data_IF_396195296789
#
_entry.id   IF_396195296789
#
_cell.length_a   1.000
_cell.length_b   1.000
_cell.length_c   1.000
_cell.angle_alpha   90.00
_cell.angle_beta   90.00
_cell.angle_gamma   90.00
#
_symmetry.space_group_name_H-M   'P 1'
#
loop_
_entity.id
_entity.type
_entity.pdbx_description
1 polymer ?
#
# COMPACT_ATOMS: atom_id res chain seq x y z
N UNK A 1 -16.90 22.99 -2.90
CA UNK A 1 -16.42 21.94 -3.42
C UNK A 1 -18.28 21.41 -2.91
N UNK A 2 -18.87 20.83 -3.85
CA UNK A 2 -19.63 20.10 -3.33
C UNK A 2 -19.54 19.81 -2.13
N UNK A 3 -20.74 19.08 -1.12
CA UNK A 3 -20.59 17.96 0.19
C UNK A 3 -19.84 17.02 -0.24
N UNK A 4 -19.57 16.42 0.38
CA UNK A 4 -18.86 15.09 0.41
C UNK A 4 -19.67 13.74 0.88
N UNK A 5 -20.22 12.94 -0.30
CA UNK A 5 -20.83 11.68 0.25
C UNK A 5 -20.39 11.08 1.25
N UNK A 6 -21.18 10.74 2.41
CA UNK A 6 -20.75 10.05 3.56
C UNK A 6 -20.46 8.67 2.90
N UNK A 7 -19.35 7.59 3.72
CA UNK A 7 -18.91 6.93 3.46
C UNK A 7 -20.15 5.82 4.13
N UNK A 8 -21.14 5.30 2.88
CA UNK A 8 -22.27 4.22 3.46
C UNK A 8 -22.12 3.08 2.96
N UNK A 9 -21.15 2.41 3.52
CA UNK A 9 -21.44 0.96 3.37
C UNK A 9 -20.38 -0.14 4.46
N UNK A 10 -20.93 -0.97 5.15
CA UNK A 10 -20.79 -1.92 6.37
C UNK A 10 -19.26 -1.98 6.21
N UNK A 11 -18.15 -1.82 5.44
CA UNK A 11 -16.75 -2.24 5.79
C UNK A 11 -16.42 -0.76 6.11
N UNK A 12 -17.19 0.26 6.32
CA UNK A 12 -16.68 1.40 7.03
C UNK A 12 -15.51 1.44 7.66
N UNK A 13 -16.27 0.60 8.89
CA UNK A 13 -15.36 0.03 9.79
C UNK A 13 -15.28 -1.01 10.33
N UNK A 14 -14.88 -2.26 9.09
CA UNK A 14 -14.74 -3.85 9.51
C UNK A 14 -13.06 -2.99 9.85
N UNK A 15 -12.58 -4.69 10.09
CA UNK A 15 -11.21 -4.87 10.70
C UNK A 15 -10.81 -4.69 9.10
N UNK A 16 -11.38 -5.77 8.33
CA UNK A 16 -10.39 -6.38 6.64
C UNK A 16 -10.86 -5.66 5.94
N UNK A 17 -10.80 -4.13 5.30
CA UNK A 17 -11.20 -4.06 4.22
C UNK A 17 -10.57 -4.23 2.89
N UNK A 18 -9.29 -4.43 2.66
CA UNK A 18 -8.69 -5.08 1.90
C UNK A 18 -9.08 -6.04 1.36
N UNK A 19 -9.16 -6.40 -0.36
CA UNK A 19 -9.11 -7.57 -0.74
C UNK A 19 -7.85 -8.29 -1.05
N UNK A 20 -6.99 -7.84 -0.89
CA UNK A 20 -5.80 -8.16 -1.40
C UNK A 20 -5.38 -8.54 0.49
N UNK A 21 -4.27 -9.62 0.44
CA UNK A 21 -3.12 -10.14 1.62
C UNK A 21 -1.34 -9.72 0.96
N UNK A 22 -1.05 -8.45 1.94
CA UNK A 22 0.17 -7.88 1.92
C UNK A 22 0.89 -8.81 3.23
N UNK A 23 1.78 -8.84 2.77
CA UNK A 23 2.68 -9.43 3.98
C UNK A 23 3.33 -7.87 4.34
N UNK A 24 3.66 -8.09 5.81
CA UNK A 24 4.16 -6.83 6.72
C UNK A 24 3.08 -6.45 7.69
N UNK A 25 1.84 -7.15 7.80
CA UNK A 25 0.92 -6.89 9.06
C UNK A 25 0.56 -5.46 9.38
N UNK A 26 0.39 -4.75 8.29
CA UNK A 26 0.15 -3.12 8.33
C UNK A 26 -1.30 -2.80 8.49
N UNK A 27 -2.39 -3.73 8.30
CA UNK A 27 -3.24 -3.74 9.14
C UNK A 27 -3.15 -3.53 10.71
N UNK A 28 -2.48 -3.91 11.57
CA UNK A 28 -2.39 -3.73 12.84
C UNK A 28 -1.72 -2.07 13.42
N UNK A 29 -1.71 -1.67 12.18
CA UNK A 29 -0.31 -0.27 12.23
C UNK A 29 -1.71 0.74 11.67
N UNK A 30 -2.54 0.82 10.99
CA UNK A 30 -3.45 1.53 10.89
C UNK A 30 -4.41 1.97 11.91
N UNK A 31 -4.82 2.06 12.71
CA UNK A 31 -5.59 2.42 13.79
C UNK A 31 -4.36 3.29 14.39
N UNK A 32 -3.25 2.64 14.53
CA UNK A 32 -2.04 4.32 14.94
C UNK A 32 -1.59 5.04 13.88
N UNK A 33 -1.97 5.14 13.10
CA UNK A 33 -1.65 5.78 11.27
C UNK A 33 -2.98 6.90 11.68
N UNK A 34 -4.49 5.83 11.99
CA UNK A 34 -5.56 7.00 12.21
C UNK A 34 -5.04 8.04 13.26
N UNK A 35 -5.01 7.71 14.37
CA UNK A 35 -4.58 8.04 15.26
C UNK A 35 -3.75 9.40 15.18
N UNK A 36 -2.69 9.27 14.52
CA UNK A 36 -1.41 10.34 14.20
C UNK A 36 -2.22 10.99 13.72
N UNK A 37 -2.77 11.31 12.49
CA UNK A 37 -3.89 11.70 11.82
C UNK A 37 -4.75 12.91 12.05
N UNK A 38 -5.83 11.84 13.14
CA UNK A 38 -6.35 12.41 14.01
C UNK A 38 -5.76 13.90 14.80
N UNK A 39 -4.95 13.65 15.35
CA UNK A 39 -4.08 13.86 16.57
C UNK A 39 -3.65 15.43 15.39
N UNK A 40 -2.62 15.08 14.44
CA UNK A 40 -2.47 16.21 13.55
C UNK A 40 -3.47 17.25 13.26
N UNK A 41 -4.52 16.99 13.40
CA UNK A 41 -6.06 17.75 12.69
C UNK A 41 -5.87 18.64 13.62
N UNK A 42 -5.22 18.62 15.47
CA UNK A 42 -5.78 19.45 15.98
C UNK A 42 -4.53 21.03 16.25
N UNK A 43 -3.93 20.73 15.03
CA UNK A 43 -2.69 22.02 14.81
C UNK A 43 -3.56 22.49 13.66
N UNK A 44 -3.29 23.85 13.72
CA UNK A 44 -3.66 25.12 12.75
C UNK A 44 -2.39 24.82 11.35
N UNK A 45 -1.80 24.10 11.32
CA UNK A 45 -0.74 23.84 10.64
C UNK A 45 -1.24 22.47 9.12
N UNK A 46 -2.07 21.45 9.82
CA UNK A 46 -3.43 20.14 9.41
C UNK A 46 -4.22 20.52 9.86
N UNK A 47 -5.19 21.42 9.99
CA UNK A 47 -6.64 21.33 10.05
C UNK A 47 -7.54 20.59 9.61
N UNK A 48 -7.31 20.10 8.76
CA UNK A 48 -7.92 18.96 7.82
C UNK A 48 -6.84 18.20 6.84
N UNK A 49 -7.39 17.19 6.52
CA UNK A 49 -7.18 16.43 5.12
C UNK A 49 -7.92 15.90 4.09
N UNK A 50 -7.95 16.40 2.89
CA UNK A 50 -8.54 16.23 2.00
C UNK A 50 -8.09 15.10 0.73
N UNK A 51 -6.68 14.92 1.06
CA UNK A 51 -6.36 13.95 0.30
C UNK A 51 -5.59 13.27 1.15
N UNK A 52 -5.73 11.51 1.85
CA UNK A 52 -4.69 11.23 1.46
C UNK A 52 -3.74 10.19 0.12
N UNK A 53 -2.29 10.34 -0.12
CA UNK A 53 -1.64 9.61 -0.88
C UNK A 53 -0.76 8.74 -0.53
N UNK A 54 -1.21 7.35 -1.14
CA UNK A 54 -0.40 6.32 -0.69
C UNK A 54 0.48 5.51 -1.82
N UNK A 55 1.59 6.07 -2.03
CA UNK A 55 2.50 5.84 -3.47
C UNK A 55 2.80 4.48 -3.84
N UNK A 56 2.97 3.52 -2.21
CA UNK A 56 2.97 2.43 -1.97
C UNK A 56 1.63 2.01 -1.48
N UNK A 57 0.93 1.70 -2.78
CA UNK A 57 -0.52 1.47 -2.66
C UNK A 57 -0.58 -0.38 -1.46
N UNK A 58 0.06 -0.96 -2.60
CA UNK A 58 -0.01 -2.52 -1.93
C UNK A 58 -1.39 -3.24 -1.61
N UNK A 59 -1.73 -3.48 -0.36
CA UNK A 59 -2.75 -3.95 -0.21
C UNK A 59 -3.94 -2.75 0.66
N UNK A 60 -3.06 -1.07 0.22
CA UNK A 60 -4.15 0.14 0.83
C UNK A 60 -4.61 -0.12 2.11
N UNK A 61 -4.16 -1.18 3.00
CA UNK A 61 -5.04 -1.03 4.27
C UNK A 61 -4.78 0.14 5.13
N UNK A 62 -3.86 1.11 5.25
CA UNK A 62 -3.89 2.16 5.65
C UNK A 62 -4.83 3.02 5.43
N UNK A 63 -4.90 3.19 3.98
CA UNK A 63 -6.15 4.47 2.88
C UNK A 63 -7.85 4.00 3.44
N UNK A 64 -8.03 2.52 2.93
CA UNK A 64 -9.26 2.19 3.00
C UNK A 64 -9.64 2.16 4.69
N UNK A 65 -8.48 2.18 5.37
CA UNK A 65 -9.20 2.73 6.67
C UNK A 65 -9.54 4.13 7.40
N UNK A 66 -8.38 4.59 6.77
CA UNK A 66 -8.96 6.24 6.76
C UNK A 66 -9.72 6.67 6.23
N UNK A 67 -10.50 6.51 5.02
CA UNK A 67 -11.35 6.67 4.63
C UNK A 67 -12.45 6.26 5.27
N UNK A 68 -12.35 5.00 5.10
CA UNK A 68 -13.95 4.83 5.93
C UNK A 68 -14.19 4.99 7.47
N UNK A 69 -13.04 5.39 8.36
CA UNK A 69 -13.02 6.06 9.74
C UNK A 69 -13.38 7.45 9.56
N UNK A 70 -13.68 8.31 8.49
CA UNK A 70 -13.48 9.34 8.48
C UNK A 70 -12.69 10.31 8.90
N UNK A 71 -11.66 9.73 8.65
CA UNK A 71 -9.79 10.84 8.98
C UNK A 71 -9.50 11.36 8.25
N UNK A 72 -9.72 11.36 6.92
CA UNK A 72 -9.56 12.00 5.53
C UNK A 72 -10.44 12.01 4.84
N UNK A 73 -10.83 13.12 3.74
CA UNK A 73 -12.15 12.87 2.98
C UNK A 73 -11.95 12.37 1.66
N UNK A 74 -10.49 12.44 1.28
CA UNK A 74 -10.57 11.47 -0.46
C UNK A 74 -9.02 10.28 -0.03
N UNK A 75 -8.72 9.39 -0.79
CA UNK A 75 -7.74 8.84 -1.13
C UNK A 75 -7.31 8.51 -2.11
N UNK A 76 -5.80 8.95 -3.06
CA UNK A 76 -5.60 8.04 -3.87
C UNK A 76 -4.39 7.17 -3.93
N UNK A 77 -4.31 6.46 -4.60
CA UNK A 77 -3.50 5.07 -4.26
C UNK A 77 -2.63 5.22 -5.79
N UNK A 78 -1.27 4.61 -5.47
CA UNK A 78 -0.53 4.41 -6.53
C UNK A 78 0.67 3.20 -6.05
N UNK A 79 0.77 2.72 -6.99
CA UNK A 79 1.65 1.59 -7.31
C UNK A 79 2.72 1.61 -8.47
N UNK A 80 3.64 0.84 -8.54
CA UNK A 80 4.56 1.33 -9.64
C UNK A 80 3.89 -0.31 -10.10
N UNK A 81 4.06 -1.55 -9.46
CA UNK A 81 3.53 -2.53 -9.72
C UNK A 81 2.09 -2.84 -10.49
N UNK A 82 2.26 -3.04 -11.67
CA UNK A 82 0.98 -2.85 -13.03
C UNK A 82 -0.12 -4.01 -12.50
N UNK A 83 0.44 -5.12 -11.78
CA UNK A 83 -0.55 -5.69 -11.52
C UNK A 83 -1.51 -5.13 -10.39
N UNK A 84 -0.37 -4.88 -9.07
CA UNK A 84 -1.30 -4.19 -8.19
C UNK A 84 -2.23 -3.15 -8.64
N UNK A 85 -1.80 -2.16 -9.42
CA UNK A 85 -2.53 -0.91 -10.31
C UNK A 85 -4.02 -1.48 -10.95
N UNK A 86 -3.69 -2.74 -11.82
CA UNK A 86 -4.50 -3.26 -12.72
C UNK A 86 -5.72 -3.64 -11.46
N UNK A 87 -5.55 -4.35 -10.70
CA UNK A 87 -6.20 -4.75 -9.52
C UNK A 87 -7.21 -3.74 -8.78
N UNK A 88 -6.25 -2.83 -8.35
CA UNK A 88 -6.75 -1.66 -7.89
C UNK A 88 -7.53 -0.50 -8.62
N UNK A 89 -7.12 -0.32 -10.18
CA UNK A 89 -8.29 0.48 -10.77
C UNK A 89 -9.44 -0.36 -11.56
N UNK A 90 -9.67 -1.33 -11.56
CA UNK A 90 -10.65 -2.45 -11.93
C UNK A 90 -11.34 -2.52 -10.83
N UNK A 91 -10.72 -2.79 -9.64
CA UNK A 91 -11.96 -3.14 -8.54
C UNK A 91 -12.26 -1.14 -7.81
N UNK A 92 -12.31 -0.69 -8.40
CA UNK A 92 -12.59 0.73 -8.55
C UNK A 92 -13.87 1.20 -9.76
N UNK A 93 -13.05 0.47 -10.58
CA UNK A 93 -14.21 1.26 -11.96
C UNK A 93 -14.47 0.15 -12.46
N UNK A 94 -14.31 -1.04 -12.25
CA UNK A 94 -15.41 -2.16 -13.03
C UNK A 94 -15.46 -3.55 -12.29
N UNK A 95 -16.24 -2.74 -10.73
CA UNK A 95 -16.01 -3.73 -9.83
C UNK A 95 -16.92 -5.07 -10.12
N UNK A 96 -17.82 -5.10 -10.28
CA UNK A 96 -19.16 -6.26 -10.96
C UNK A 96 -18.05 -7.16 -11.54
N UNK A 97 -17.62 -6.41 -12.79
CA UNK A 97 -16.93 -7.68 -13.88
C UNK A 97 -15.57 -8.29 -13.48
N UNK A 98 -15.03 -7.54 -12.34
CA UNK A 98 -14.02 -8.49 -11.34
C UNK A 98 -14.68 -9.31 -10.56
N UNK A 99 -15.74 -9.19 -10.08
CA UNK A 99 -16.48 -10.16 -9.10
C UNK A 99 -16.98 -11.35 -9.89
N UNK A 100 -17.53 -11.28 -10.73
CA UNK A 100 -17.36 -12.09 -11.54
C UNK A 100 -16.43 -13.25 -12.40
N UNK A 101 -15.48 -12.24 -12.76
CA UNK A 101 -14.06 -13.42 -12.84
C UNK A 101 -13.51 -13.81 -11.74
N UNK A 102 -13.78 -13.53 -10.40
CA UNK A 102 -13.18 -13.90 -9.10
C UNK A 102 -13.74 -15.23 -8.95
N UNK A 103 -15.38 -14.85 -9.48
CA UNK A 103 -16.51 -16.02 -8.91
C UNK A 103 -15.81 -17.42 -10.17
N UNK A 104 -15.80 -17.42 -11.30
CA UNK A 104 -15.27 -18.03 -12.47
C UNK A 104 -14.23 -18.60 -11.96
N UNK A 105 -13.01 -17.76 -11.41
CA UNK A 105 -11.90 -18.93 -11.10
C UNK A 105 -12.00 -19.49 -9.81
N UNK A 106 -13.03 -19.07 -8.96
CA UNK A 106 -13.32 -20.00 -8.19
C UNK A 106 -14.21 -20.93 -8.31
N UNK A 107 -15.29 -21.03 -8.87
CA UNK A 107 -15.94 -22.40 -9.25
C UNK A 107 -15.29 -23.07 -10.10
N UNK A 108 -14.19 -23.01 -11.03
CA UNK A 108 -13.80 -23.75 -12.31
C UNK A 108 -12.55 -24.76 -11.48
N UNK A 109 -11.92 -23.89 -10.95
CA UNK A 109 -10.60 -24.17 -10.17
C UNK A 109 -10.44 -24.17 -9.25
N UNK A 110 -10.48 -22.94 -8.28
CA UNK A 110 -10.19 -23.26 -6.94
C UNK A 110 -10.83 -23.78 -5.23
N UNK A 111 -12.39 -23.97 -6.09
CA UNK A 111 -13.01 -24.16 -5.20
C UNK A 111 -13.08 -26.14 -4.52
N UNK A 112 -12.40 -26.94 -5.63
CA UNK A 112 -11.61 -28.24 -5.73
C UNK A 112 -10.36 -28.23 -5.09
N UNK A 113 -9.60 -27.26 -4.93
CA UNK A 113 -7.81 -27.98 -4.06
C UNK A 113 -7.46 -28.31 -4.95
N UNK A 114 -6.55 -29.33 -4.74
CA UNK A 114 -5.52 -30.14 -5.41
C UNK A 114 -4.85 -29.92 -6.73
N UNK A 115 -4.52 -30.73 -7.50
CA UNK A 115 -3.58 -30.41 -8.77
C UNK A 115 -4.15 -29.63 -9.73
N UNK A 116 -5.87 -29.37 -9.54
CA UNK A 116 -6.64 -28.33 -10.87
C UNK A 116 -6.39 -27.30 -10.42
N UNK A 117 -6.41 -26.76 -9.07
CA UNK A 117 -5.38 -24.97 -8.30
C UNK A 117 -4.50 -25.08 -8.42
N UNK A 118 -3.78 -25.75 -8.27
CA UNK A 118 -1.62 -25.98 -8.48
C UNK A 118 -1.49 -25.76 -10.17
N UNK A 119 -2.44 -26.14 -10.92
CA UNK A 119 -2.58 -26.27 -12.65
C UNK A 119 -2.67 -24.24 -13.02
N UNK A 120 -3.64 -23.88 -12.16
CA UNK A 120 -4.18 -22.53 -12.60
C UNK A 120 -3.21 -21.69 -11.78
N UNK A 121 -2.93 -22.14 -10.92
CA UNK A 121 -1.89 -20.79 -10.25
C UNK A 121 -0.73 -21.02 -11.78
N UNK A 122 -0.22 -22.37 -12.20
CA UNK A 122 0.79 -22.20 -12.78
C UNK A 122 0.67 -21.68 -14.58
N UNK A 123 -0.87 -21.66 -14.52
CA UNK A 123 -1.12 -20.81 -15.77
C UNK A 123 -1.07 -19.75 -15.21
N UNK A 124 -1.48 -18.69 -14.14
CA UNK A 124 -1.56 -17.66 -13.80
C UNK A 124 -0.05 -16.71 -13.89
N UNK A 125 0.95 -17.27 -13.20
CA UNK A 125 2.37 -17.30 -12.85
C UNK A 125 2.95 -16.96 -13.91
N UNK A 126 2.62 -17.99 -15.53
CA UNK A 126 3.65 -17.71 -16.99
C UNK A 126 2.11 -16.67 -17.63
N UNK A 127 0.93 -16.33 -17.23
CA UNK A 127 0.11 -15.67 -18.38
C UNK A 127 0.67 -14.01 -18.66
N UNK A 128 0.83 -14.04 -19.84
CA UNK A 128 1.37 -12.86 -20.47
C UNK A 128 -0.26 -12.40 -21.42
N UNK A 129 -0.49 -11.00 -21.58
CA UNK A 129 -1.35 -10.66 -22.70
C UNK A 129 -0.97 -11.24 -23.92
N UNK A 130 -1.83 -11.69 -24.76
CA UNK A 130 -1.57 -11.68 -26.78
C UNK A 130 -1.73 -10.56 -27.52
N UNK A 131 -0.65 -10.73 -28.33
CA UNK A 131 -1.06 -9.68 -29.14
C UNK A 131 -2.08 -9.63 -29.77
N UNK A 132 -2.83 -8.08 -30.16
CA UNK A 132 -4.22 -7.53 -30.18
C UNK A 132 -5.14 -7.57 -28.76
N UNK A 133 -4.46 -8.22 -27.80
CA UNK A 133 -5.56 -7.78 -26.51
C UNK A 133 -5.71 -6.67 -26.42
N UNK A 134 -6.94 -5.87 -26.34
CA UNK A 134 -7.70 -4.64 -25.80
C UNK A 134 -6.89 -4.35 -24.66
N UNK A 135 -7.21 -3.22 -24.62
CA UNK A 135 -6.08 -2.45 -22.76
C UNK A 135 -7.77 -2.61 -21.67
N UNK A 136 -8.93 -2.71 -22.10
CA UNK A 136 -9.37 -3.07 -21.12
C UNK A 136 -9.68 -4.87 -20.29
N UNK A 137 -9.59 -5.33 -21.47
CA UNK A 137 -9.52 -7.04 -21.63
C UNK A 137 -8.17 -7.13 -20.79
N UNK A 138 -7.16 -6.78 -21.74
CA UNK A 138 -5.59 -6.63 -20.24
C UNK A 138 -5.60 -6.11 -18.81
N UNK A 139 -6.33 -5.29 -18.53
CA UNK A 139 -6.56 -4.76 -17.29
C UNK A 139 -7.44 -5.60 -16.54
N UNK A 140 -8.29 -6.01 -16.79
CA UNK A 140 -9.23 -7.04 -16.22
C UNK A 140 -8.10 -8.10 -15.74
N UNK A 141 -7.76 -8.79 -16.80
CA UNK A 141 -6.88 -10.06 -16.54
C UNK A 141 -5.85 -9.98 -15.59
N UNK A 142 -5.16 -8.42 -15.77
CA UNK A 142 -4.05 -8.38 -15.08
C UNK A 142 -4.52 -8.31 -13.45
N UNK A 143 -5.70 -7.83 -13.09
CA UNK A 143 -6.32 -7.25 -11.98
C UNK A 143 -6.71 -8.93 -11.31
N UNK A 144 -7.12 -9.58 -12.18
CA UNK A 144 -7.95 -11.07 -12.15
C UNK A 144 -6.44 -11.99 -11.76
N UNK A 145 -5.28 -11.77 -12.40
CA UNK A 145 -4.18 -12.31 -12.08
C UNK A 145 -3.23 -11.77 -10.65
N UNK A 146 -3.31 -10.35 -10.64
CA UNK A 146 -3.35 -9.95 -8.84
C UNK A 146 -4.14 -10.85 -8.15
N UNK A 147 -5.69 -10.52 -7.98
CA UNK A 147 -6.21 -11.43 -6.75
C UNK A 147 -5.80 -12.81 -6.78
N UNK A 148 -5.85 -13.14 -7.66
CA UNK A 148 -5.48 -14.63 -8.19
C UNK A 148 -4.27 -15.22 -7.06
N UNK A 149 -3.18 -14.95 -7.91
CA UNK A 149 -1.61 -14.95 -7.14
C UNK A 149 -1.61 -14.21 -5.77
N UNK A 150 -2.53 -13.23 -5.39
CA UNK A 150 -2.49 -12.99 -3.99
C UNK A 150 -3.41 -14.01 -3.42
N UNK A 151 -3.88 -14.37 -3.39
CA UNK A 151 -4.91 -15.32 -2.47
C UNK A 151 -4.68 -16.92 -2.22
N UNK A 152 -3.67 -17.22 -3.52
CA UNK A 152 -3.44 -18.47 -3.47
C UNK A 152 -1.77 -18.69 -3.69
N UNK A 153 -1.25 -17.66 -3.50
CA UNK A 153 0.16 -17.87 -3.43
C UNK A 153 0.78 -17.51 -1.55
N UNK A 154 1.80 -18.43 -1.36
CA UNK A 154 2.35 -18.58 0.22
C UNK A 154 2.71 -16.85 0.53
N UNK A 155 1.80 -16.63 1.81
CA UNK A 155 2.10 -15.05 2.18
C UNK A 155 1.32 -13.84 0.57
N UNK A 156 0.34 -14.37 0.20
CA UNK A 156 0.28 -13.20 -0.92
C UNK A 156 1.27 -12.32 -1.66
N UNK A 157 2.72 -13.11 -1.70
CA UNK A 157 3.45 -12.74 -2.45
C UNK A 157 3.30 -12.83 -4.02
N UNK A 158 3.25 -11.65 -4.58
CA UNK A 158 3.28 -11.80 -6.09
C UNK A 158 4.20 -12.10 -7.17
N UNK A 159 6.04 -11.67 -6.35
CA UNK A 159 7.19 -12.06 -7.05
C UNK A 159 8.13 -13.03 -6.49
N UNK A 160 9.17 -13.42 -7.30
CA UNK A 160 10.16 -13.74 -6.58
C UNK A 160 9.99 -15.36 -6.61
N UNK A 161 9.95 -16.13 -6.04
CA UNK A 161 10.12 -17.57 -5.91
C UNK A 161 8.55 -18.25 -4.53
N UNK A 162 8.18 -17.51 -4.18
CA UNK A 162 7.11 -17.94 -3.31
C UNK A 162 6.11 -19.15 -4.46
N UNK A 163 6.02 -20.26 -3.93
CA UNK A 163 4.89 -21.35 -4.53
C UNK A 163 3.65 -21.11 -3.84
N UNK A 164 2.89 -21.91 -4.30
CA UNK A 164 1.39 -22.03 -4.11
C UNK A 164 1.09 -21.85 -2.52
N UNK A 165 0.24 -21.40 -1.92
CA UNK A 165 -0.11 -21.62 -0.51
C UNK A 165 -0.85 -23.47 -0.58
N UNK A 166 0.08 -24.19 0.42
CA UNK A 166 -0.16 -25.68 0.35
C UNK A 166 0.35 -26.28 -0.06
N UNK A 167 1.68 -25.38 -0.79
CA UNK A 167 3.04 -26.37 -1.62
C UNK A 167 2.26 -27.03 -2.75
N UNK A 168 3.37 -27.31 -3.61
CA UNK A 168 2.54 -28.23 -4.95
C UNK A 168 1.92 -29.49 -4.58
N UNK A 169 2.57 -30.29 -4.13
CA UNK A 169 1.65 -31.26 -3.63
C UNK A 169 0.36 -31.03 -3.04
N UNK A 170 0.17 -30.06 -1.95
CA UNK A 170 -1.11 -30.10 -1.83
C UNK A 170 -1.07 -30.73 -0.58
N UNK A 171 -0.34 -30.90 0.09
CA UNK A 171 -0.26 -31.84 1.45
C UNK A 171 -0.32 -31.42 2.61
N UNK A 172 -0.11 -30.10 3.00
CA UNK A 172 -0.13 -28.82 3.86
C UNK A 172 -1.80 -28.81 4.10
N UNK A 173 -1.64 -28.56 6.06
CA UNK A 173 -3.06 -28.18 6.11
C UNK A 173 -3.49 -26.84 5.80
N UNK A 174 -2.77 -25.99 5.21
CA UNK A 174 -3.36 -24.66 4.29
C UNK A 174 -3.80 -24.89 3.01
N UNK A 175 -4.65 -25.65 2.75
CA UNK A 175 -4.94 -25.98 0.85
C UNK A 175 -4.63 -24.70 0.46
N UNK A 176 -4.57 -24.76 -1.35
CA UNK A 176 -4.67 -23.73 -1.97
C UNK A 176 -5.38 -22.88 -1.64
N UNK A 177 -7.10 -23.32 -1.53
CA UNK A 177 -8.43 -22.40 -1.32
C UNK A 177 -8.32 -21.70 -0.13
N UNK A 178 -7.54 -21.99 1.02
CA UNK A 178 -8.08 -21.86 2.14
C UNK A 178 -8.15 -20.31 2.25
N UNK A 179 -7.32 -19.59 2.08
CA UNK A 179 -7.41 -18.01 1.96
C UNK A 179 -8.64 -17.42 0.66
N UNK A 180 -9.58 -18.37 -0.11
CA UNK A 180 -10.18 -17.39 -0.92
C UNK A 180 -11.55 -17.48 -0.43
N UNK A 181 -12.29 -16.79 0.07
CA UNK A 181 -13.36 -16.86 0.36
C UNK A 181 -14.02 -15.57 -0.41
N UNK A 182 -14.61 -16.48 -1.39
CA UNK A 182 -15.79 -15.24 -2.43
C UNK A 182 -16.63 -14.20 -2.22
N UNK A 183 -17.38 -14.80 -0.80
CA UNK A 183 -18.36 -13.71 -0.24
C UNK A 183 -17.53 -12.50 0.53
N UNK A 184 -16.09 -12.92 1.29
CA UNK A 184 -15.52 -11.79 1.59
C UNK A 184 -14.81 -10.69 1.26
N UNK A 185 -14.44 -11.46 0.31
CA UNK A 185 -13.77 -11.08 -1.34
C UNK A 185 -14.65 -9.87 -2.18
N UNK A 186 -16.00 -10.35 -2.51
CA UNK A 186 -17.06 -9.71 -3.03
C UNK A 186 -17.30 -8.33 -2.13
N UNK A 187 -17.52 -8.42 -1.68
CA UNK A 187 -17.66 -7.49 -0.10
C UNK A 187 -16.86 -6.63 -0.42
N UNK A 188 -15.42 -6.76 -0.14
CA UNK A 188 -14.43 -5.70 -0.29
C UNK A 188 -14.42 -5.34 -1.38
N UNK A 189 -14.56 -6.19 -2.51
CA UNK A 189 -14.37 -5.34 -3.89
C UNK A 189 -15.51 -4.30 -4.09
N UNK A 190 -16.75 -4.82 -3.21
CA UNK A 190 -18.06 -3.69 -3.33
C UNK A 190 -17.64 -2.37 -2.71
N UNK A 191 -17.01 -2.28 -1.11
CA UNK A 191 -16.72 -1.15 -0.97
C UNK A 191 -15.65 -0.50 -1.18
N UNK A 192 -14.71 -0.65 -2.38
CA UNK A 192 -13.47 -0.19 -3.46
C UNK A 192 -14.46 0.73 -4.39
N UNK A 193 -15.57 -0.19 -4.92
CA UNK A 193 -16.27 0.28 -5.80
C UNK A 193 -17.41 1.35 -5.51
N UNK A 194 -17.85 1.50 -4.20
CA UNK A 194 -18.79 2.19 -3.53
C UNK A 194 -17.44 3.63 -3.10
N UNK A 195 -16.42 3.44 -2.74
CA UNK A 195 -15.70 4.52 -2.34
C UNK A 195 -15.51 5.32 -3.90
N UNK A 196 -14.89 4.42 -5.07
CA UNK A 196 -15.14 5.33 -5.93
C UNK A 196 -16.22 5.95 -6.71
N UNK A 197 -17.28 5.28 -6.60
CA UNK A 197 -18.71 5.99 -6.77
C UNK A 197 -19.08 7.08 -6.36
N UNK A 198 -18.65 7.20 -4.97
CA UNK A 198 -18.99 8.57 -4.03
C UNK A 198 -17.94 9.61 -4.28
N UNK A 199 -16.82 9.41 -4.83
CA UNK A 199 -15.58 9.99 -4.88
C UNK A 199 -14.80 10.12 -4.09
N UNK A 200 -14.62 8.81 -3.07
CA UNK A 200 -13.71 9.14 -1.69
C UNK A 200 -12.88 8.59 -2.38
N UNK A 201 -12.89 7.37 -3.14
CA UNK A 201 -11.36 7.10 -4.18
C UNK A 201 -11.32 7.80 -5.36
N UNK A 202 -10.16 8.24 -5.20
CA UNK A 202 -10.34 9.72 -6.76
C UNK A 202 -9.84 9.44 -7.76
N UNK A 203 -8.71 8.17 -7.28
CA UNK A 203 -7.89 7.77 -8.65
C UNK A 203 -7.32 6.84 -7.90
N UNK A 204 -6.40 6.00 -9.03
CA UNK A 204 -5.43 4.78 -9.08
C UNK A 204 -4.55 4.47 -9.96
N UNK A 205 -2.89 5.39 -9.30
CA UNK A 205 -2.03 5.58 -10.41
C UNK A 205 -0.92 4.12 -10.59
N UNK A 206 -0.82 4.28 -12.05
CA UNK A 206 0.59 3.05 -12.47
C UNK A 206 1.91 3.83 -12.47
N UNK A 207 1.99 4.72 -11.18
CA UNK A 207 3.51 5.43 -11.20
C UNK A 207 4.87 4.83 -9.78
N UNK A 208 5.16 5.25 -10.11
CA UNK A 208 6.16 5.17 -8.73
C UNK A 208 5.97 6.42 -8.10
N UNK A 209 6.79 6.19 -6.64
CA UNK A 209 6.47 6.73 -5.57
C UNK A 209 6.67 8.20 -5.61
N UNK A 210 7.99 8.69 -6.68
CA UNK A 210 8.49 10.08 -6.76
C UNK A 210 7.63 10.70 -7.89
N UNK A 211 6.96 10.30 -9.22
CA UNK A 211 6.29 10.80 -10.35
C UNK A 211 5.01 10.51 -9.41
N UNK A 212 4.34 9.87 -8.50
CA UNK A 212 3.38 9.99 -7.54
C UNK A 212 3.26 11.43 -6.57
N UNK A 213 3.76 11.64 -5.94
CA UNK A 213 4.33 13.19 -5.63
C UNK A 213 4.49 14.55 -6.00
N UNK A 214 5.29 14.14 -6.99
CA UNK A 214 5.66 15.12 -8.02
C UNK A 214 4.42 15.84 -8.65
N UNK A 215 3.58 14.67 -9.41
CA UNK A 215 2.33 14.61 -10.34
C UNK A 215 1.31 15.40 -9.32
N UNK A 216 0.99 14.93 -8.41
CA UNK A 216 -0.14 15.17 -7.27
C UNK A 216 -0.64 16.61 -7.45
N UNK A 217 0.18 17.68 -6.89
CA UNK A 217 0.17 19.34 -7.59
C UNK A 217 -0.71 19.67 -8.45
N UNK A 218 0.14 18.70 -9.78
CA UNK A 218 -0.44 19.06 -11.17
C UNK A 218 -1.99 18.92 -11.23
N UNK A 219 -2.30 18.02 -11.05
CA UNK A 219 -3.39 16.99 -11.26
C UNK A 219 -5.06 17.64 -9.93
N UNK A 220 -4.17 17.77 -9.13
CA UNK A 220 -5.51 18.56 -8.03
C UNK A 220 -4.52 19.84 -7.86
N UNK A 221 -4.40 20.95 -8.81
CA UNK A 221 -4.18 22.27 -8.40
C UNK A 221 -4.62 23.36 -7.35
N UNK A 222 -6.00 22.62 -7.21
CA UNK A 222 -7.00 23.39 -6.13
C UNK A 222 -6.79 22.92 -4.92
N UNK A 223 -6.04 22.03 -4.44
CA UNK A 223 -5.90 21.21 -3.20
C UNK A 223 -4.77 22.54 -2.47
N UNK A 224 -4.85 22.60 -1.31
CA UNK A 224 -3.87 23.39 -0.71
C UNK A 224 -2.93 22.31 0.01
N UNK A 225 -1.78 22.15 -0.24
CA UNK A 225 -0.70 21.19 -0.01
C UNK A 225 -0.77 21.10 1.40
N UNK A 226 -0.97 21.80 2.63
CA UNK A 226 -1.35 22.01 3.48
C UNK A 226 -2.40 20.97 3.97
N UNK A 227 -3.46 20.61 3.09
CA UNK A 227 -4.39 19.29 3.24
C UNK A 227 -3.85 17.96 2.44
N UNK A 228 -3.29 17.83 2.08
CA UNK A 228 -2.30 16.69 1.38
C UNK A 228 -1.70 16.26 2.80
N UNK A 229 -1.92 14.64 2.65
CA UNK A 229 -0.91 13.89 3.25
C UNK A 229 -0.44 12.68 2.40
N UNK A 230 0.58 12.97 2.26
CA UNK A 230 1.15 11.39 1.77
C UNK A 230 1.87 10.69 3.38
N UNK A 231 0.87 8.90 3.02
CA UNK A 231 1.79 7.76 3.92
C UNK A 231 2.21 6.89 2.60
N UNK A 232 3.60 6.97 3.47
CA UNK A 232 4.26 6.00 3.16
C UNK A 232 4.85 4.73 3.64
N UNK A 233 4.77 3.63 2.69
CA UNK A 233 4.98 1.81 3.52
C UNK A 233 6.37 1.34 2.37
N UNK A 234 7.61 2.31 2.04
CA UNK A 234 8.23 1.37 1.38
C UNK A 234 8.36 0.04 1.67
N UNK A 235 9.06 -0.99 0.87
CA UNK A 235 9.92 -2.09 0.93
C UNK A 235 11.25 -2.17 2.54
N UNK A 236 11.02 -3.32 2.74
CA UNK A 236 11.93 -3.29 4.55
C UNK A 236 12.72 -3.19 3.76
N UNK A 237 14.40 -2.71 4.73
CA UNK A 237 16.04 -2.92 4.25
C UNK A 237 16.28 -4.29 4.04
N UNK A 238 15.54 -5.28 5.27
CA UNK A 238 16.25 -6.10 5.41
C UNK A 238 15.63 -7.41 4.49
N UNK A 239 14.65 -7.38 4.27
CA UNK A 239 13.58 -8.26 3.36
C UNK A 239 13.76 -8.02 1.82
N UNK A 240 14.67 -8.81 1.05
CA UNK A 240 14.77 -9.53 0.35
C UNK A 240 15.24 -8.51 -1.22
N UNK A 241 16.32 -8.18 -1.73
CA UNK A 241 16.69 -7.81 -2.90
C UNK A 241 15.36 -7.67 -4.31
N UNK A 242 15.10 -8.98 -4.22
CA UNK A 242 13.97 -9.52 -5.18
C UNK A 242 12.59 -9.04 -5.10
N UNK A 243 11.77 -8.48 -4.21
CA UNK A 243 10.65 -7.64 -3.84
C UNK A 243 10.76 -6.41 -3.96
N UNK A 244 12.10 -5.85 -3.46
CA UNK A 244 12.53 -4.53 -3.31
C UNK A 244 12.15 -3.85 -4.46
N UNK A 245 13.20 -4.41 -6.36
CA UNK A 245 12.99 -4.19 -7.15
C UNK A 245 11.60 -4.33 -8.07
N UNK A 246 10.79 -4.39 -7.75
CA UNK A 246 9.68 -4.79 -7.98
C UNK A 246 9.06 -3.44 -7.40
N UNK A 247 8.49 -3.13 -6.60
CA UNK A 247 8.06 -2.08 -5.53
C UNK A 247 8.47 -0.49 -6.18
N UNK A 248 9.51 -0.80 -6.63
CA UNK A 248 10.29 0.90 -7.42
C UNK A 248 10.83 0.65 -8.82
N UNK A 249 10.28 -0.36 -9.30
CA UNK A 249 10.31 -0.34 -11.13
C UNK A 249 8.99 -0.22 -11.72
N UNK A 250 8.50 0.38 -12.51
CA UNK A 250 7.50 0.95 -13.18
C UNK A 250 6.69 -0.41 -14.15
N UNK A 251 8.46 -1.43 -14.31
CA UNK A 251 8.00 -2.80 -15.17
C UNK A 251 7.88 -3.57 -14.77
N UNK A 252 7.51 -3.78 -12.93
CA UNK A 252 6.90 -4.98 -12.73
C UNK A 252 7.69 -6.11 -12.47
N UNK A 253 9.27 -6.35 -12.24
CA UNK A 253 9.57 -6.92 -11.73
C UNK A 253 9.66 -8.39 -13.04
N UNK A 254 8.70 -8.90 -13.93
CA UNK A 254 8.50 -10.00 -14.35
C UNK A 254 9.48 -10.39 -15.64
N UNK A 255 10.49 -10.04 -15.67
CA UNK A 255 11.72 -10.38 -16.01
C UNK A 255 12.74 -11.16 -14.80
N UNK A 256 12.27 -12.37 -14.87
CA UNK A 256 12.41 -13.83 -13.89
C UNK A 256 14.30 -13.82 -13.39
N UNK A 257 14.13 -13.69 -12.29
CA UNK A 257 16.08 -13.87 -12.10
C UNK A 257 17.22 -13.15 -12.90
N UNK A 258 16.65 -12.26 -13.84
CA UNK A 258 17.92 -11.89 -14.62
C UNK A 258 17.79 -10.46 -13.89
N UNK A 259 18.93 -9.90 -12.71
CA UNK A 259 19.47 -9.14 -12.01
C UNK A 259 20.20 -8.51 -13.07
N UNK A 260 19.27 -7.40 -13.19
CA UNK A 260 19.41 -5.99 -14.23
C UNK A 260 20.51 -5.05 -13.51
N UNK A 261 21.81 -5.10 -13.45
CA UNK A 261 23.15 -4.71 -12.97
C UNK A 261 22.42 -2.92 -13.46
N UNK A 262 22.08 -2.46 -14.31
CA UNK A 262 21.83 -1.24 -14.13
C UNK A 262 20.53 -0.33 -13.46
N UNK A 263 20.03 -1.34 -12.77
CA UNK A 263 18.98 -0.39 -11.54
C UNK A 263 19.91 -0.84 -10.36
N UNK A 264 19.23 0.56 -9.66
CA UNK A 264 19.97 1.08 -8.70
C UNK A 264 19.54 0.08 -7.44
N UNK A 265 21.07 -0.45 -6.54
CA UNK A 265 20.95 -1.32 -5.52
C UNK A 265 19.89 -0.93 -4.48
N UNK A 266 19.21 -1.46 -3.63
CA UNK A 266 18.13 -1.51 -2.73
C UNK A 266 18.54 -0.03 -1.57
N UNK A 267 19.56 0.11 -1.08
CA UNK A 267 20.04 1.14 -0.51
C UNK A 267 19.96 2.32 -0.89
N UNK A 268 20.33 2.59 -2.95
CA UNK A 268 20.42 3.71 -3.28
C UNK A 268 18.66 4.49 -3.21
N UNK A 269 17.87 3.12 -3.70
CA UNK A 269 16.44 3.78 -3.53
C UNK A 269 16.06 4.43 -2.24
N UNK A 270 16.31 3.71 -1.49
CA UNK A 270 15.78 4.43 0.49
C UNK A 270 16.44 5.88 0.62
N UNK A 271 17.95 5.40 -0.04
CA UNK A 271 18.69 7.22 -0.21
C UNK A 271 17.89 8.07 -0.76
N UNK A 272 17.57 8.00 -1.78
CA UNK A 272 16.90 8.51 -2.90
C UNK A 272 15.26 9.09 -2.38
N UNK A 273 14.46 8.35 -1.80
CA UNK A 273 12.87 8.58 -0.44
C UNK A 273 13.72 9.43 -0.34
N UNK A 274 15.06 9.38 1.29
CA UNK A 274 15.31 9.96 1.73
C UNK A 274 15.26 11.08 1.91
N UNK A 275 16.02 11.45 0.85
CA UNK A 275 16.89 12.98 0.26
C UNK A 275 15.62 13.38 -0.15
N UNK A 276 13.96 12.82 -1.40
CA UNK A 276 13.53 13.95 -1.42
C UNK A 276 12.59 14.44 0.07
N UNK A 277 12.30 13.33 0.78
CA UNK A 277 11.44 13.41 1.92
C UNK A 277 11.82 14.46 2.99
N UNK A 278 13.66 14.56 2.52
CA UNK A 278 13.94 15.89 3.66
C UNK A 278 13.96 16.95 3.08
N UNK A 279 14.52 17.28 1.62
CA UNK A 279 14.16 18.58 0.86
C UNK A 279 13.72 19.11 -0.09
N UNK A 280 12.64 18.11 -0.81
CA UNK A 280 11.76 18.12 -1.81
C UNK A 280 10.14 17.97 -1.24
N UNK A 281 9.70 17.29 -0.78
CA UNK A 281 8.30 17.06 -0.07
C UNK A 281 7.47 18.22 -0.20
N UNK A 282 6.48 18.38 -1.04
CA UNK A 282 5.61 19.43 -1.16
C UNK A 282 4.44 19.77 -0.07
N UNK A 283 4.26 18.44 0.63
CA UNK A 283 2.91 17.87 1.25
C UNK A 283 3.71 17.28 2.50
N UNK A 284 3.01 17.31 3.77
CA UNK A 284 3.09 16.79 4.78
C UNK A 284 3.19 14.98 4.69
N UNK A 285 3.90 14.22 5.20
CA UNK A 285 3.92 13.26 4.75
C UNK A 285 4.86 12.24 6.46
N UNK A 286 3.50 11.26 6.47
CA UNK A 286 3.90 10.33 7.48
C UNK A 286 4.30 8.61 6.64
N UNK A 287 5.68 7.82 7.04
CA UNK A 287 6.31 6.81 6.64
C UNK A 287 6.53 5.86 7.42
N UNK A 288 6.31 4.40 7.31
CA UNK A 288 6.40 3.90 8.14
C UNK A 288 7.61 2.39 7.88
N UNK A 289 8.60 2.01 8.38
CA UNK A 289 9.74 1.12 8.21
C UNK A 289 9.78 0.20 9.19
N UNK A 290 10.36 -0.97 9.28
CA UNK A 290 11.08 -1.62 10.46
C UNK A 290 12.14 -1.35 11.31
N UNK A 291 11.59 -1.14 12.42
CA UNK A 291 13.08 -0.95 13.31
C UNK A 291 14.18 -1.32 12.80
N UNK A 292 15.23 0.12 12.64
CA UNK A 292 16.29 -0.34 12.14
C UNK A 292 16.91 1.10 12.87
N UNK A 293 18.23 0.68 13.69
CA UNK A 293 19.44 1.89 13.93
C UNK A 293 19.54 2.30 12.95
N UNK A 294 20.15 2.37 11.74
CA UNK A 294 20.59 2.47 10.77
C UNK A 294 19.59 4.15 10.22
N UNK A 295 18.26 3.50 10.39
CA UNK A 295 17.21 4.71 10.01
C UNK A 295 17.36 5.98 10.57
N UNK A 296 17.94 5.70 12.11
CA UNK A 296 17.71 7.32 12.97
C UNK A 296 19.37 7.95 13.27
N UNK A 297 20.65 6.53 12.85
CA UNK A 297 21.54 6.95 13.17
C UNK A 297 22.10 7.68 11.70
N UNK A 298 21.96 7.20 10.25
CA UNK A 298 22.39 8.14 9.31
C UNK A 298 21.73 9.49 8.93
N UNK A 299 22.59 10.12 8.84
CA UNK A 299 22.77 11.53 8.20
C UNK A 299 21.91 11.42 6.61
N UNK A 300 22.26 10.38 5.92
CA UNK A 300 21.94 10.36 4.38
C UNK A 300 20.60 9.84 5.06
N UNK A 301 20.24 9.39 5.49
CA UNK A 301 18.51 8.63 6.53
C UNK A 301 18.17 9.85 6.82
N UNK A 302 17.25 9.47 7.86
CA UNK A 302 16.43 9.90 8.79
C UNK A 302 16.94 10.78 10.17
N UNK A 303 18.35 10.54 10.37
CA UNK A 303 18.96 10.85 11.67
C UNK A 303 18.50 12.61 11.78
N UNK A 304 18.27 13.51 10.78
CA UNK A 304 17.79 14.63 10.94
C UNK A 304 16.44 14.91 11.25
N UNK A 305 16.02 16.23 12.34
CA UNK A 305 15.01 16.20 13.14
C UNK A 305 14.46 17.43 12.05
N UNK A 306 15.02 17.62 11.03
CA UNK A 306 14.07 18.88 10.21
C UNK A 306 14.37 18.63 8.76
N UNK A 307 13.10 18.65 7.85
CA UNK A 307 13.35 18.88 6.83
C UNK A 307 13.91 20.32 5.72
N UNK A 308 14.62 20.19 5.88
CA UNK A 308 15.35 21.19 4.93
C UNK A 308 15.32 21.10 3.74
N UNK A 309 14.59 22.07 2.61
CA UNK A 309 14.40 22.24 1.03
C UNK A 309 15.55 23.26 0.67
N UNK A 310 15.80 22.97 -0.67
CA UNK A 310 17.05 23.72 -1.38
C UNK A 310 16.57 25.21 -1.36
N UNK A 311 17.42 26.13 -1.61
CA UNK A 311 17.19 27.42 -1.92
C UNK A 311 16.19 27.07 -3.46
N UNK A 312 16.48 26.69 -4.37
CA UNK A 312 15.97 26.62 -5.28
C UNK A 312 14.69 25.66 -5.51
N UNK A 313 14.42 24.81 -4.15
CA UNK A 313 13.14 23.92 -4.31
C UNK A 313 12.28 24.58 -3.31
N UNK A 314 12.95 25.56 -2.70
CA UNK A 314 11.53 26.61 -1.91
C UNK A 314 11.31 27.78 -2.38
N UNK A 315 11.84 28.11 -3.48
CA UNK A 315 11.61 29.06 -4.42
C UNK A 315 10.53 28.75 -5.57
N UNK A 316 10.87 27.69 -6.29
CA UNK A 316 10.34 27.06 -7.15
C UNK A 316 9.14 26.17 -7.10
N UNK A 317 9.24 25.87 -5.94
CA UNK A 317 8.23 24.85 -5.36
C UNK A 317 7.43 24.83 -4.15
N UNK A 318 7.60 26.54 -3.89
CA UNK A 318 7.16 26.47 -2.58
C UNK A 318 7.19 25.52 -1.73
N UNK A 319 8.09 25.14 -1.58
CA UNK A 319 8.68 24.12 -0.43
C UNK A 319 9.08 24.28 0.84
N UNK A 320 8.45 23.61 2.03
CA UNK A 320 8.60 24.59 3.53
C UNK A 320 9.36 23.79 4.24
N UNK A 321 10.28 24.30 5.36
CA UNK A 321 10.84 23.41 6.11
C UNK A 321 10.05 23.00 7.04
N UNK A 322 9.74 21.14 7.85
CA UNK A 322 9.32 20.56 8.58
C UNK A 322 10.11 19.86 9.69
N UNK A 323 9.61 20.26 10.88
CA UNK A 323 10.13 19.31 11.66
C UNK A 323 9.86 17.55 11.82
N UNK A 324 11.25 16.76 11.71
CA UNK A 324 10.84 15.53 11.21
C UNK A 324 10.84 14.72 13.17
N UNK A 325 9.53 14.12 13.21
CA UNK A 325 9.07 13.16 14.24
C UNK A 325 9.71 11.71 13.97
N UNK A 326 10.41 11.21 15.04
CA UNK A 326 10.32 9.62 15.41
C UNK A 326 9.04 8.97 16.38
N UNK A 327 8.74 8.06 15.88
CA UNK A 327 7.85 7.17 16.93
C UNK A 327 7.87 5.68 17.21
N UNK A 328 8.46 5.23 17.55
CA UNK A 328 8.84 3.53 17.85
C UNK A 328 7.43 2.70 18.72
N UNK A 329 6.46 2.16 17.62
CA UNK A 329 5.41 1.38 17.91
C UNK A 329 5.56 0.11 17.70
N UNK A 330 5.34 -0.69 19.15
CA UNK A 330 5.12 -2.04 19.10
C UNK A 330 4.25 -2.37 18.97
N UNK A 331 4.37 -3.54 17.53
CA UNK A 331 2.84 -4.41 17.36
C UNK A 331 2.69 -5.92 17.83
N UNK A 332 1.77 -5.98 17.94
CA UNK A 332 2.17 -7.76 18.95
C UNK A 332 1.34 -8.16 17.86
N UNK A 333 2.27 -9.32 17.29
CA UNK A 333 1.67 -10.41 15.90
C UNK A 333 1.07 -11.65 16.60
N UNK A 334 -0.18 -12.15 15.99
CA UNK A 334 0.00 -13.58 16.05
C UNK A 334 -0.14 -14.16 15.01
N UNK A 335 1.31 -14.49 14.94
CA UNK A 335 1.58 -15.49 13.57
C UNK A 335 0.84 -17.26 14.62
N UNK A 336 0.26 -17.20 13.30
CA UNK A 336 -1.06 -18.93 13.26
C UNK A 336 0.41 -19.45 12.64
N UNK A 337 0.80 -20.31 14.20
CA UNK A 337 1.85 -21.55 13.67
C UNK A 337 2.87 -21.88 14.37
N UNK A 338 3.41 -21.04 15.20
CA UNK A 338 4.51 -21.07 16.29
C UNK A 338 3.91 -20.30 18.05
N UNK A 339 4.23 -21.09 19.04
CA UNK A 339 3.69 -20.80 20.03
C UNK A 339 5.01 -19.70 20.61
N UNK A 340 4.60 -18.30 20.54
CA UNK A 340 5.50 -17.13 21.28
C UNK A 340 4.75 -16.09 20.54
N UNK A 341 4.53 -15.23 20.91
CA UNK A 341 4.24 -13.56 21.04
C UNK A 341 5.75 -13.15 20.93
N UNK A 342 5.84 -12.72 19.07
CA UNK A 342 7.19 -11.87 18.61
C UNK A 342 6.53 -10.23 18.34
N UNK A 343 6.87 -9.67 19.82
CA UNK A 343 6.59 -8.36 19.33
C UNK A 343 7.96 -7.35 17.65
N UNK A 344 7.03 -7.09 17.12
CA UNK A 344 7.89 -6.03 16.06
C UNK A 344 7.75 -5.17 16.14
N UNK A 345 8.60 -4.38 16.35
CA UNK A 345 8.93 -2.56 16.14
C UNK A 345 8.88 -1.95 14.80
N UNK A 346 8.02 -1.46 15.27
CA UNK A 346 7.66 -0.37 13.74
C UNK A 346 7.87 0.92 13.91
N UNK A 347 9.11 1.70 13.15
CA UNK A 347 9.38 3.30 13.35
C UNK A 347 8.40 3.53 12.65
N UNK A 348 8.13 4.75 12.71
CA UNK A 348 6.86 5.66 12.61
C UNK A 348 8.22 7.13 12.20
N UNK A 349 8.24 7.75 11.04
CA UNK A 349 8.67 8.98 10.57
C UNK A 349 7.88 10.20 10.60
N UNK A 350 7.93 11.11 10.55
CA UNK A 350 6.55 12.12 10.20
C UNK A 350 7.14 13.66 10.13
N UNK A 351 6.65 14.47 9.70
CA UNK A 351 6.69 15.75 8.87
C UNK A 351 5.45 16.52 9.64
N UNK A 352 4.69 15.81 10.26
CA UNK A 352 3.45 15.76 11.19
C UNK A 352 3.43 16.86 12.37
N UNK A 353 2.36 17.98 12.67
CA UNK A 353 2.94 18.63 13.31
C UNK A 353 3.47 18.21 15.09
N UNK A 354 4.61 18.31 15.88
CA UNK A 354 5.12 17.40 17.10
C UNK A 354 4.36 17.85 18.01
N UNK A 355 3.88 18.94 18.42
CA UNK A 355 2.81 19.38 19.23
C UNK A 355 2.03 18.73 19.37
N UNK A 356 1.55 18.09 18.37
CA UNK A 356 0.07 17.38 18.35
C UNK A 356 0.18 15.47 18.16
N UNK A 357 1.57 15.62 17.16
CA UNK A 357 1.65 14.16 17.28
C UNK A 357 2.02 13.25 18.63
N UNK A 358 1.06 12.12 18.75
CA UNK A 358 1.10 11.32 20.19
C UNK A 358 2.90 10.98 20.32
N UNK A 359 2.80 11.03 21.30
CA UNK A 359 4.38 10.25 21.88
C UNK A 359 4.59 8.59 22.32
N UNK A 360 5.58 7.97 21.86
CA UNK A 360 5.38 6.56 21.89
C UNK A 360 4.89 5.68 23.01
N UNK A 361 4.53 6.48 24.50
CA UNK A 361 3.60 5.77 25.48
C UNK A 361 2.01 6.22 25.12
N UNK A 362 1.86 7.13 24.89
CA UNK A 362 0.47 7.33 24.38
C UNK A 362 0.12 6.32 23.24
N UNK A 363 1.14 5.99 22.24
CA UNK A 363 0.97 5.34 21.09
C UNK A 363 0.70 3.47 21.95
N UNK A 364 1.33 3.55 22.44
CA UNK A 364 1.55 2.13 23.36
C UNK A 364 0.30 1.44 23.82
N UNK A 365 -1.01 2.28 24.47
CA UNK A 365 -2.04 2.09 24.90
C UNK A 365 -2.87 1.60 24.19
N UNK A 366 -2.45 1.04 22.46
CA UNK A 366 -3.45 0.41 21.83
C UNK A 366 -3.12 -0.95 22.10
N UNK A 367 -4.00 -1.45 23.50
CA UNK A 367 -3.92 -3.14 23.48
C UNK A 367 -5.46 -3.55 23.69
#
# INVERSE_FOLDING_TARGET
>A
MPELETVSHTLAHGRFQSPLRYPGAKSSLAPVIARIITSAKQSEEVPEVNLLVEPFAGGASASLRMIGEGVVDRILLADADPLVTAMWQVAASDTEQLIDRMHDEWNRYVCHGGQTAVDRWDYWRAWTPKPGTTASTRRLEYATKCLFLNRTTFSGILHGKAGPIGGRTQASAYPISCRWNPVSITERLRYVGHLYQVGRLVDVWCKDWRRTLDDVPEYYPQLLPSRVVAYLDPPYVEKSSVLYRTSFDPRGGYRGDAVDDSLPSADALHLKLAEYLRTKAQFRWLLSYDHQPLLTESQWLYARNQMTPTKADRELLNVRSWRISKRLVTTRYTAAGRTGKRSAEELLITTLPPSTVPIDDQLRLIH
#
